data_IF_898323812764
#
_entry.id   IF_898323812764
#
_cell.length_a   1.000
_cell.length_b   1.000
_cell.length_c   1.000
_cell.angle_alpha   90.00
_cell.angle_beta   90.00
_cell.angle_gamma   90.00
#
_symmetry.space_group_name_H-M   'P 1'
#
loop_
_entity.id
_entity.type
_entity.pdbx_description
1 polymer ?
#
# COMPACT_ATOMS: atom_id res chain seq x y z
N UNK A 1 -22.00 46.88 7.30
CA UNK A 1 -21.07 47.91 6.69
C UNK A 1 -20.71 46.26 5.52
N UNK A 2 -20.95 47.13 4.23
CA UNK A 2 -20.39 45.95 3.25
C UNK A 2 -18.99 46.90 2.14
N UNK A 3 -18.00 45.71 2.17
CA UNK A 3 -17.09 46.10 2.11
C UNK A 3 -16.27 45.03 1.16
N UNK A 4 -16.34 45.05 -0.31
CA UNK A 4 -16.36 44.53 -1.28
C UNK A 4 -14.52 44.02 -1.51
N UNK A 5 -14.95 42.77 -2.03
CA UNK A 5 -14.00 41.90 -3.21
C UNK A 5 -13.47 43.00 -4.08
N UNK A 6 -11.98 42.85 -4.67
CA UNK A 6 -11.66 42.29 -5.86
C UNK A 6 -10.76 41.56 -5.73
N UNK A 7 -10.90 40.93 -6.68
CA UNK A 7 -10.15 39.48 -7.49
C UNK A 7 -8.67 40.24 -7.75
N UNK A 8 -7.44 39.43 -7.70
CA UNK A 8 -6.94 39.22 -8.23
C UNK A 8 -5.82 38.46 -8.89
N UNK A 9 -6.44 37.34 -10.28
CA UNK A 9 -5.43 36.42 -10.48
C UNK A 9 -4.30 36.38 -11.30
N UNK A 10 -3.13 35.79 -10.77
CA UNK A 10 -1.80 35.60 -11.41
C UNK A 10 -1.43 34.43 -11.97
N UNK A 11 -2.02 33.24 -12.85
CA UNK A 11 -1.44 31.95 -12.72
C UNK A 11 -0.23 31.78 -13.56
N UNK A 12 1.33 31.49 -13.22
CA UNK A 12 2.10 30.93 -13.63
C UNK A 12 2.83 29.71 -13.49
N UNK A 13 2.17 29.29 -15.27
CA UNK A 13 2.74 28.11 -15.71
C UNK A 13 4.06 26.99 -15.47
N UNK A 14 3.53 26.18 -15.44
CA UNK A 14 4.89 24.78 -15.00
C UNK A 14 5.87 24.70 -16.56
N UNK A 15 7.19 24.19 -15.91
CA UNK A 15 7.81 23.35 -16.59
C UNK A 15 8.82 23.89 -17.70
N UNK A 16 10.09 23.53 -17.78
CA UNK A 16 10.96 22.25 -17.32
C UNK A 16 11.86 22.75 -16.94
N UNK A 17 13.20 21.79 -16.13
CA UNK A 17 14.69 22.13 -15.84
C UNK A 17 14.75 21.22 -17.13
N UNK A 18 16.07 21.58 -17.93
CA UNK A 18 16.40 20.57 -19.20
C UNK A 18 17.15 19.82 -18.75
N UNK A 19 17.08 18.34 -19.17
CA UNK A 19 17.91 17.62 -19.42
C UNK A 19 19.27 17.28 -20.19
N UNK A 20 20.22 17.41 -19.46
CA UNK A 20 21.49 17.50 -19.97
C UNK A 20 21.98 16.62 -19.05
N UNK A 21 22.00 14.93 -19.86
CA UNK A 21 22.31 14.31 -19.90
C UNK A 21 23.24 13.82 -21.27
N UNK A 22 24.94 13.93 -21.19
CA UNK A 22 25.71 13.68 -22.22
C UNK A 22 25.42 12.17 -23.15
N UNK A 23 26.14 12.18 -24.03
CA UNK A 23 26.26 11.25 -24.64
C UNK A 23 27.53 10.09 -24.25
N UNK A 24 27.13 8.89 -23.98
CA UNK A 24 28.06 7.81 -23.37
C UNK A 24 27.96 6.65 -24.49
N UNK A 25 29.10 6.65 -25.00
CA UNK A 25 28.75 5.12 -26.05
C UNK A 25 28.65 3.93 -25.30
N UNK A 26 27.33 2.94 -26.05
CA UNK A 26 27.36 1.86 -26.30
C UNK A 26 28.57 1.15 -26.02
N UNK A 27 28.62 0.34 -24.53
CA UNK A 27 29.77 -0.89 -24.54
C UNK A 27 29.54 -1.83 -25.50
N UNK A 28 30.92 -2.46 -25.98
CA UNK A 28 30.90 -3.19 -26.58
C UNK A 28 29.98 -4.65 -26.43
N UNK A 29 29.93 -5.32 -27.74
CA UNK A 29 28.60 -6.49 -27.79
C UNK A 29 29.68 -7.52 -26.74
N UNK A 30 29.52 -7.87 -25.63
CA UNK A 30 29.96 -9.35 -24.83
C UNK A 30 28.91 -10.24 -25.07
N UNK A 31 29.82 -11.31 -25.52
CA UNK A 31 29.16 -12.61 -26.20
C UNK A 31 28.19 -13.49 -25.55
N UNK A 32 27.31 -14.19 -26.01
CA UNK A 32 26.21 -15.28 -25.45
C UNK A 32 26.84 -15.88 -23.81
N UNK A 33 26.62 -15.73 -22.80
CA UNK A 33 26.91 -16.76 -21.91
C UNK A 33 25.58 -17.32 -22.07
N UNK A 34 26.19 -18.74 -22.46
CA UNK A 34 25.13 -19.84 -22.27
C UNK A 34 24.63 -20.22 -20.65
N UNK A 35 22.99 -19.82 -20.80
CA UNK A 35 22.23 -20.18 -19.74
C UNK A 35 22.27 -21.96 -19.66
N UNK A 36 23.08 -22.46 -18.61
CA UNK A 36 23.11 -23.82 -18.54
C UNK A 36 21.21 -24.37 -18.14
N UNK A 37 20.64 -24.58 -19.28
CA UNK A 37 19.21 -25.13 -18.91
C UNK A 37 19.24 -26.02 -17.81
N UNK A 38 18.63 -25.67 -16.76
CA UNK A 38 17.82 -26.33 -15.20
C UNK A 38 16.46 -26.68 -16.26
N UNK A 39 16.47 -27.86 -16.65
CA UNK A 39 14.74 -28.46 -16.35
C UNK A 39 14.84 -29.29 -15.40
N UNK A 40 13.48 -29.41 -15.33
CA UNK A 40 12.78 -29.99 -14.48
C UNK A 40 12.72 -30.67 -12.76
N UNK A 41 11.94 -29.67 -12.15
CA UNK A 41 11.36 -30.81 -10.75
C UNK A 41 10.13 -29.52 -10.13
N UNK A 42 9.07 -29.85 -10.25
CA UNK A 42 8.09 -28.67 -9.18
C UNK A 42 7.28 -28.21 -9.89
N UNK A 43 6.95 -28.01 -11.36
CA UNK A 43 5.87 -26.55 -11.81
C UNK A 43 4.69 -26.75 -10.79
N UNK A 44 4.64 -26.07 -9.64
CA UNK A 44 3.08 -26.41 -8.88
C UNK A 44 2.38 -25.76 -10.16
N UNK A 45 1.33 -27.13 -10.15
CA UNK A 45 0.06 -26.56 -10.75
C UNK A 45 -0.29 -24.99 -10.61
N UNK A 46 -1.02 -24.30 -11.52
CA UNK A 46 -2.15 -22.96 -11.27
C UNK A 46 -2.94 -23.36 -10.09
N UNK A 47 -3.32 -22.89 -9.24
CA UNK A 47 -4.44 -23.04 -8.52
C UNK A 47 -5.87 -23.14 -9.36
N UNK A 48 -6.77 -24.15 -9.16
CA UNK A 48 -7.91 -24.15 -9.69
C UNK A 48 -8.67 -23.34 -9.66
N UNK A 49 -9.21 -22.04 -11.47
CA UNK A 49 -10.19 -21.43 -11.54
C UNK A 49 -11.48 -22.35 -10.97
N UNK A 50 -12.11 -21.91 -9.69
CA UNK A 50 -12.76 -22.80 -8.88
C UNK A 50 -13.98 -21.23 -9.28
N UNK A 51 -14.51 -21.32 -10.11
CA UNK A 51 -15.89 -20.12 -10.39
C UNK A 51 -17.06 -21.00 -9.39
N UNK A 52 -16.84 -20.87 -8.05
CA UNK A 52 -17.71 -21.14 -7.14
C UNK A 52 -18.30 -19.84 -6.37
N UNK A 53 -19.37 -19.86 -7.27
CA UNK A 53 -20.72 -19.93 -7.60
C UNK A 53 -21.20 -19.38 -6.02
N UNK A 54 -20.94 -19.16 -4.50
CA UNK A 54 -21.61 -19.66 -3.29
C UNK A 54 -20.97 -19.08 -2.14
N UNK A 55 -20.45 -17.95 -2.15
CA UNK A 55 -20.35 -17.25 -0.79
C UNK A 55 -20.99 -15.95 -0.54
N UNK A 56 -22.28 -15.81 -0.39
CA UNK A 56 -23.36 -14.85 0.32
C UNK A 56 -22.57 -14.23 1.66
N UNK A 57 -22.20 -13.53 1.70
CA UNK A 57 -21.83 -13.08 2.87
C UNK A 57 -19.88 -12.74 3.71
N UNK A 58 -19.06 -13.15 2.33
CA UNK A 58 -18.00 -12.07 2.99
C UNK A 58 -17.54 -11.14 2.17
N UNK A 59 -17.26 -9.53 2.54
CA UNK A 59 -16.26 -8.67 1.49
C UNK A 59 -15.07 -9.18 1.61
N UNK A 60 -14.29 -9.04 0.28
CA UNK A 60 -13.20 -9.29 0.06
C UNK A 60 -11.77 -8.44 1.40
N UNK A 61 -11.10 -9.29 1.23
CA UNK A 61 -10.09 -8.65 2.46
C UNK A 61 -9.48 -7.50 2.44
N UNK A 62 -9.61 -7.04 1.12
CA UNK A 62 -8.77 -6.25 0.29
C UNK A 62 -9.89 -4.45 0.54
N UNK A 63 -11.01 -5.32 0.49
CA UNK A 63 -12.02 -4.36 0.80
C UNK A 63 -12.51 -3.23 2.14
N UNK A 64 -12.45 -4.40 2.73
CA UNK A 64 -11.90 -4.18 4.57
C UNK A 64 -10.99 -2.83 4.89
N UNK A 65 -9.70 -3.44 3.97
CA UNK A 65 -8.45 -3.10 4.52
C UNK A 65 -8.35 -1.36 3.70
N UNK A 66 -9.34 -1.24 2.28
CA UNK A 66 -9.61 -0.02 1.76
C UNK A 66 -10.24 0.62 2.45
N UNK A 67 -11.12 0.50 3.26
CA UNK A 67 -12.26 1.23 4.04
C UNK A 67 -11.28 1.39 5.14
N UNK A 68 -10.86 0.96 6.00
CA UNK A 68 -9.98 1.27 6.96
C UNK A 68 -9.16 2.77 6.73
N UNK A 69 -8.14 2.01 5.64
CA UNK A 69 -6.69 3.09 5.30
C UNK A 69 -8.03 4.52 5.08
N UNK A 70 -8.95 4.54 4.22
CA UNK A 70 -9.80 5.72 3.98
C UNK A 70 -10.03 6.76 5.14
N UNK A 71 -10.54 5.57 6.32
CA UNK A 71 -10.81 5.77 7.84
C UNK A 71 -9.93 6.53 8.29
N UNK A 72 -8.85 6.00 8.53
CA UNK A 72 -7.54 6.32 9.09
C UNK A 72 -7.19 7.53 8.66
N UNK A 73 -6.90 7.94 6.99
CA UNK A 73 -6.46 8.78 6.34
C UNK A 73 -7.50 10.45 6.59
N UNK A 74 -9.00 9.89 6.68
CA UNK A 74 -9.70 11.21 6.50
C UNK A 74 -9.46 11.67 8.58
N UNK A 75 -9.18 10.65 9.28
CA UNK A 75 -8.61 11.35 10.80
C UNK A 75 -7.13 11.44 11.12
N UNK A 76 -6.34 11.90 10.06
CA UNK A 76 -4.80 12.01 10.09
C UNK A 76 -4.15 11.20 11.30
N UNK A 77 -4.68 10.04 10.95
CA UNK A 77 -3.74 8.36 11.27
C UNK A 77 -2.75 8.22 10.55
N UNK A 78 -1.68 7.39 10.89
CA UNK A 78 -0.80 6.70 9.50
C UNK A 78 -1.51 5.33 9.74
N UNK A 79 -0.65 4.53 8.90
CA UNK A 79 -1.15 3.01 8.19
C UNK A 79 -1.78 2.22 9.72
N UNK A 80 -0.54 2.24 10.80
CA UNK A 80 -1.14 1.39 11.71
C UNK A 80 -2.15 2.33 13.12
N UNK A 81 -2.75 3.40 12.52
CA UNK A 81 -3.82 3.99 13.63
C UNK A 81 -3.01 4.73 14.40
N UNK A 82 -1.82 5.49 14.45
CA UNK A 82 -0.71 6.28 15.00
C UNK A 82 -1.35 8.16 14.46
N UNK A 83 -1.22 8.65 14.89
CA UNK A 83 -0.85 10.08 14.89
C UNK A 83 -0.02 9.67 13.34
N UNK A 84 -0.19 11.22 12.71
CA UNK A 84 0.61 11.07 10.92
C UNK A 84 1.40 11.68 11.50
N UNK A 85 3.04 11.22 11.09
CA UNK A 85 4.22 11.37 11.25
C UNK A 85 4.86 10.80 12.80
N UNK A 86 4.61 9.69 13.39
CA UNK A 86 4.93 8.89 14.01
C UNK A 86 5.89 7.84 13.35
N UNK A 87 7.09 8.03 14.18
CA UNK A 87 8.31 7.34 13.98
C UNK A 87 8.73 6.09 14.91
N UNK A 88 9.11 4.78 13.88
CA UNK A 88 9.34 3.66 14.17
C UNK A 88 10.34 3.26 14.36
N UNK A 89 10.83 3.39 15.64
CA UNK A 89 12.77 2.87 15.89
C UNK A 89 12.64 1.41 15.82
N UNK A 90 13.18 0.72 14.34
CA UNK A 90 13.12 -0.89 14.24
C UNK A 90 11.77 -1.18 13.52
N UNK A 91 11.60 -0.64 12.80
CA UNK A 91 11.16 -0.93 11.38
C UNK A 91 9.24 -0.83 12.28
N UNK A 92 8.70 -1.91 12.09
CA UNK A 92 7.11 -1.98 11.71
C UNK A 92 6.56 -1.82 13.52
N UNK A 93 5.66 -1.10 13.53
CA UNK A 93 4.89 -1.61 15.46
C UNK A 93 3.88 -3.04 14.94
N UNK A 94 4.27 -3.52 13.87
CA UNK A 94 3.51 -5.09 14.00
C UNK A 94 4.57 -6.00 14.19
N UNK A 95 6.00 -6.14 14.17
CA UNK A 95 6.51 -6.98 14.65
C UNK A 95 7.64 -6.47 15.72
N UNK A 96 7.07 -7.76 17.06
CA UNK A 96 8.12 -7.83 18.42
C UNK A 96 9.47 -8.47 17.96
N UNK A 97 10.52 -7.37 18.05
CA UNK A 97 11.96 -8.10 17.63
C UNK A 97 12.17 -9.52 18.78
N UNK A 98 11.95 -9.50 20.13
CA UNK A 98 12.03 -9.85 21.28
C UNK A 98 11.48 -11.73 20.90
N UNK A 99 10.04 -11.49 20.47
CA UNK A 99 9.67 -12.84 20.48
C UNK A 99 9.39 -13.31 19.16
N UNK A 100 10.02 -12.73 17.71
CA UNK A 100 10.15 -13.10 16.59
C UNK A 100 9.02 -12.50 15.97
N UNK A 101 7.62 -12.77 16.78
CA UNK A 101 6.40 -12.74 16.12
C UNK A 101 5.65 -11.43 15.16
N UNK A 102 4.67 -11.22 14.51
CA UNK A 102 4.07 -10.38 13.59
C UNK A 102 2.85 -10.63 14.05
N UNK A 103 1.95 -9.35 14.10
CA UNK A 103 0.47 -9.15 14.91
C UNK A 103 0.27 -8.85 12.58
N UNK A 104 -1.14 -9.14 13.04
CA UNK A 104 -2.25 -8.74 11.48
C UNK A 104 -2.39 -6.93 11.80
N UNK A 105 -2.21 -6.26 10.38
CA UNK A 105 -2.37 -4.87 10.63
C UNK A 105 -3.95 -4.58 11.12
N UNK A 106 -5.37 -5.13 10.38
CA UNK A 106 -6.14 -4.55 10.60
C UNK A 106 -6.59 -5.47 12.29
N UNK A 107 -6.38 -6.09 12.99
CA UNK A 107 -6.14 -6.62 14.28
C UNK A 107 -5.36 -5.33 15.43
N UNK A 108 -4.15 -4.78 14.88
CA UNK A 108 -3.67 -3.68 15.30
C UNK A 108 -4.48 -2.43 15.41
N UNK A 109 -4.68 -1.96 14.54
CA UNK A 109 -5.37 -0.94 13.91
C UNK A 109 -7.20 -0.85 15.11
N UNK A 110 -7.43 -2.19 15.04
CA UNK A 110 -9.12 -2.12 15.91
C UNK A 110 -8.84 -2.20 17.17
N UNK A 111 -7.57 -2.49 17.70
CA UNK A 111 -7.52 -2.79 19.03
C UNK A 111 -7.30 -1.17 19.44
N UNK A 112 -6.47 -0.19 18.40
CA UNK A 112 -6.28 0.95 18.97
C UNK A 112 -7.77 1.94 18.48
N UNK A 113 -8.21 1.52 17.71
CA UNK A 113 -9.57 2.51 16.66
C UNK A 113 -10.44 1.73 16.40
N UNK A 114 -11.16 1.48 17.96
CA UNK A 114 -12.67 0.53 17.71
C UNK A 114 -13.74 1.10 17.16
N UNK A 115 -13.28 2.83 16.53
CA UNK A 115 -14.30 3.58 15.66
C UNK A 115 -13.96 3.16 14.44
N UNK A 116 -13.35 2.71 13.65
CA UNK A 116 -12.71 2.31 12.64
C UNK A 116 -13.11 0.78 12.12
N UNK A 117 -13.06 -0.10 13.34
CA UNK A 117 -14.07 -1.15 13.22
C UNK A 117 -15.42 -1.21 13.19
N UNK A 118 -15.96 -0.72 13.61
CA UNK A 118 -17.36 0.27 13.54
C UNK A 118 -17.46 0.71 12.56
N UNK A 119 -16.97 2.13 11.57
CA UNK A 119 -17.02 2.32 10.50
C UNK A 119 -16.77 1.24 9.17
N UNK A 120 -15.90 0.13 9.14
CA UNK A 120 -15.56 -0.46 8.25
C UNK A 120 -15.78 -1.92 8.84
N UNK A 121 -17.34 -2.36 8.79
CA UNK A 121 -17.75 -3.62 9.38
C UNK A 121 -17.14 -4.56 8.77
N UNK A 122 -16.45 -5.77 8.98
CA UNK A 122 -16.54 -6.73 7.93
C UNK A 122 -17.01 -8.04 8.30
N UNK A 123 -17.05 -9.11 7.55
CA UNK A 123 -18.06 -10.11 8.07
C UNK A 123 -16.45 -10.71 9.12
N UNK A 124 -16.57 -11.52 10.19
CA UNK A 124 -15.73 -12.01 11.11
C UNK A 124 -15.75 -13.65 10.78
N UNK A 125 -15.07 -14.14 9.68
CA UNK A 125 -15.39 -15.46 9.85
C UNK A 125 -14.57 -16.29 10.85
N UNK A 126 -15.14 -16.73 11.51
CA UNK A 126 -14.97 -17.61 13.13
C UNK A 126 -14.77 -19.06 12.53
#
# INVERSE_FOLDING_TARGET
MKNALPLLAALCLATGCHKNTADAPPPPPTAPVETPSYRDAGQPSAPPSDSGTGAQGAEPPAAREACVDQWLKAHQLDRYGHPEGTMYAGGSPLFNEATGETQDRLEHVFARQPEAKKACPGTDAR
#
